data_IF_845549995281
#
_entry.id   IF_845549995281
#
_cell.length_a   1.000
_cell.length_b   1.000
_cell.length_c   1.000
_cell.angle_alpha   90.00
_cell.angle_beta   90.00
_cell.angle_gamma   90.00
#
_symmetry.space_group_name_H-M   'P 1'
#
loop_
_entity.id
_entity.type
_entity.pdbx_description
1 polymer ?
#
# COMPACT_ATOMS: atom_id res chain seq x y z
N UNK A 1 21.63 16.56 14.68
CA UNK A 1 21.16 15.57 14.59
C UNK A 1 20.53 15.52 14.04
N UNK A 2 20.54 14.87 14.14
CA UNK A 2 20.10 14.47 13.62
C UNK A 2 19.26 14.53 13.42
N UNK A 3 19.02 14.34 13.20
CA UNK A 3 17.60 14.46 13.62
C UNK A 3 17.51 13.30 13.01
N UNK A 4 17.40 12.83 14.08
CA UNK A 4 16.66 11.36 14.00
C UNK A 4 15.22 10.97 13.21
N UNK A 5 15.33 11.09 12.18
CA UNK A 5 14.40 10.35 11.46
C UNK A 5 13.89 8.96 11.96
N UNK A 6 12.91 8.91 12.70
CA UNK A 6 12.93 7.61 13.45
C UNK A 6 12.12 7.03 12.05
N UNK A 7 12.70 5.52 11.83
CA UNK A 7 11.83 4.99 10.98
C UNK A 7 10.87 3.88 11.29
N UNK A 8 9.65 4.47 11.18
CA UNK A 8 8.60 3.41 11.70
C UNK A 8 8.40 2.21 10.88
N UNK A 9 8.49 1.46 12.09
CA UNK A 9 7.91 -0.36 11.13
C UNK A 9 6.81 -0.28 10.08
N UNK A 10 7.39 -1.21 9.19
CA UNK A 10 6.16 -1.82 8.44
C UNK A 10 5.57 -2.44 9.17
N UNK A 11 4.14 -1.89 8.63
CA UNK A 11 2.84 -2.71 8.79
C UNK A 11 3.13 -4.12 8.36
N UNK A 12 2.50 -5.42 9.17
CA UNK A 12 3.16 -6.52 8.64
C UNK A 12 1.57 -7.45 9.76
N UNK A 13 1.21 -8.30 8.96
CA UNK A 13 -0.10 -9.04 9.65
C UNK A 13 0.42 -10.48 10.10
N UNK A 14 0.26 -11.08 10.71
CA UNK A 14 0.22 -12.29 11.58
C UNK A 14 0.55 -13.32 10.16
N UNK A 15 0.57 -13.34 9.13
CA UNK A 15 0.80 -13.93 7.75
C UNK A 15 2.18 -13.63 7.87
N UNK A 16 2.63 -13.18 8.16
CA UNK A 16 3.65 -11.88 7.53
C UNK A 16 3.88 -11.18 6.20
N UNK A 17 3.09 -10.62 5.58
CA UNK A 17 2.52 -10.15 4.59
C UNK A 17 2.71 -8.73 5.42
N UNK A 18 3.18 -7.67 4.09
CA UNK A 18 3.00 -6.33 4.53
C UNK A 18 2.01 -5.83 3.31
N UNK A 19 1.26 -4.60 4.26
CA UNK A 19 0.33 -3.91 3.21
C UNK A 19 1.16 -2.85 2.50
N UNK A 20 0.78 -3.09 1.08
CA UNK A 20 1.44 -2.01 -0.38
C UNK A 20 0.02 -0.98 -0.19
N UNK A 21 0.54 -0.40 -0.34
CA UNK A 21 0.00 1.30 -1.05
C UNK A 21 -0.03 1.28 -2.45
N UNK A 22 -0.31 1.54 -3.28
CA UNK A 22 -0.35 2.43 -4.39
C UNK A 22 -1.54 3.30 -4.94
N UNK A 23 -1.07 4.19 -6.57
CA UNK A 23 -2.58 4.36 -7.00
C UNK A 23 -2.14 3.57 -8.44
N UNK A 24 -3.31 3.75 -8.70
CA UNK A 24 -3.13 3.30 -10.47
C UNK A 24 -3.19 4.32 -11.43
N UNK A 25 -2.52 3.84 -12.75
CA UNK A 25 -2.06 4.69 -13.62
C UNK A 25 -3.53 6.03 -14.07
N UNK A 26 -4.64 4.98 -14.12
CA UNK A 26 -5.77 6.12 -13.97
C UNK A 26 -6.55 6.73 -12.96
N UNK A 27 -5.80 6.89 -11.93
CA UNK A 27 -6.27 7.39 -10.93
C UNK A 27 -6.77 6.76 -10.15
N UNK A 28 -6.65 7.26 -8.28
CA UNK A 28 -7.18 6.18 -7.67
C UNK A 28 -6.19 5.75 -6.71
N UNK A 29 -6.52 5.12 -5.63
CA UNK A 29 -5.43 4.57 -4.97
C UNK A 29 -6.06 3.04 -4.22
N UNK A 30 -5.23 2.56 -3.63
CA UNK A 30 -5.65 0.94 -3.15
C UNK A 30 -4.47 0.34 -2.73
N UNK A 31 -4.60 -0.82 -1.89
CA UNK A 31 -3.62 -1.57 -0.87
C UNK A 31 -4.14 -2.71 -1.14
N UNK A 32 -3.02 -3.53 -0.80
CA UNK A 32 -3.14 -5.06 -1.28
C UNK A 32 -1.88 -5.41 -0.03
N UNK A 33 -2.30 -7.03 0.71
CA UNK A 33 -1.39 -7.13 1.60
C UNK A 33 -0.49 -8.17 0.45
N UNK A 34 0.42 -8.50 0.40
CA UNK A 34 1.37 -9.15 0.19
C UNK A 34 3.08 -9.68 0.62
N UNK A 35 3.46 -10.50 0.54
CA UNK A 35 4.75 -10.55 1.10
C UNK A 35 6.19 -10.21 0.17
N UNK A 36 5.99 -10.01 -0.46
CA UNK A 36 6.66 -9.56 -1.79
C UNK A 36 6.11 -8.42 -2.79
N UNK A 37 6.88 -8.25 -3.41
CA UNK A 37 6.12 -7.37 -4.78
C UNK A 37 5.95 -8.66 -6.26
N UNK A 38 6.67 -9.76 -6.20
CA UNK A 38 6.14 -10.90 -6.84
C UNK A 38 4.45 -11.71 -6.49
N UNK A 39 4.39 -11.59 -5.55
CA UNK A 39 2.89 -12.23 -4.54
C UNK A 39 1.97 -10.74 -4.40
N UNK A 40 2.65 -9.98 -4.46
CA UNK A 40 1.52 -8.45 -5.13
C UNK A 40 0.93 -8.13 -6.15
N UNK A 41 1.97 -8.31 -7.60
CA UNK A 41 1.65 -8.58 -8.65
C UNK A 41 0.30 -9.87 -9.04
N UNK A 42 1.05 -10.55 -8.18
CA UNK A 42 -0.15 -12.18 -8.52
C UNK A 42 -1.91 -11.65 -7.90
N UNK A 43 -1.42 -10.86 -6.61
CA UNK A 43 -2.54 -10.50 -6.33
C UNK A 43 -3.32 -9.41 -7.00
N UNK A 44 -2.58 -8.66 -7.61
CA UNK A 44 -3.33 -7.42 -8.20
C UNK A 44 -4.17 -7.96 -9.74
N UNK A 45 -3.56 -8.70 -10.17
CA UNK A 45 -4.09 -9.50 -10.92
C UNK A 45 -5.30 -10.43 -10.97
N UNK A 46 -5.28 -11.11 -10.15
CA UNK A 46 -6.12 -12.05 -9.00
C UNK A 46 -7.07 -10.99 -8.91
N UNK A 47 -7.21 -10.13 -8.27
CA UNK A 47 -8.17 -9.28 -7.99
C UNK A 47 -9.01 -8.17 -8.71
N UNK A 48 -7.95 -7.73 -9.64
CA UNK A 48 -8.42 -6.16 -10.49
C UNK A 48 -8.01 -6.53 -12.20
N UNK A 49 -7.77 -7.83 -12.23
CA UNK A 49 -7.40 -8.39 -13.86
C UNK A 49 -6.03 -7.37 -14.30
N UNK A 50 -6.71 -6.64 -15.05
CA UNK A 50 -5.80 -5.91 -16.38
C UNK A 50 -5.47 -4.66 -15.84
N UNK A 51 -6.25 -3.99 -14.70
CA UNK A 51 -5.80 -2.68 -13.88
C UNK A 51 -4.33 -2.27 -13.79
N UNK A 52 -3.70 -1.20 -14.25
CA UNK A 52 -2.34 -0.86 -13.81
C UNK A 52 -2.41 -0.17 -13.40
N UNK A 53 -1.13 -0.73 -12.28
CA UNK A 53 -0.81 -0.18 -11.18
C UNK A 53 0.84 0.75 -11.07
N UNK A 54 0.21 2.34 -10.46
CA UNK A 54 1.72 3.11 -10.90
C UNK A 54 2.79 2.96 -10.00
N UNK A 55 3.74 1.66 -10.51
CA UNK A 55 4.49 1.41 -9.90
C UNK A 55 5.47 2.49 -8.67
N UNK A 56 5.83 3.64 -9.27
CA UNK A 56 6.10 4.46 -8.93
C UNK A 56 5.56 5.29 -7.80
N UNK A 57 4.52 5.30 -7.13
CA UNK A 57 3.63 5.32 -6.16
C UNK A 57 3.71 4.42 -5.17
N UNK A 58 3.72 3.02 -5.48
CA UNK A 58 4.11 1.71 -4.60
C UNK A 58 5.13 2.12 -3.42
N UNK A 59 4.46 1.55 -2.27
CA UNK A 59 5.70 1.51 -1.08
C UNK A 59 4.57 0.39 -0.50
N UNK A 60 5.42 0.14 0.68
CA UNK A 60 4.98 -0.47 1.95
C UNK A 60 4.28 0.40 2.97
N UNK A 61 3.13 0.06 3.45
CA UNK A 61 3.14 0.77 4.41
C UNK A 61 3.81 0.63 5.59
N UNK A 62 3.65 1.81 6.52
CA UNK A 62 3.94 2.01 7.72
C UNK A 62 2.40 2.43 8.52
N UNK A 63 2.57 2.63 9.98
CA UNK A 63 1.66 2.78 10.80
C UNK A 63 0.84 4.36 10.26
N UNK A 64 1.34 5.16 10.23
CA UNK A 64 1.10 6.52 9.99
C UNK A 64 1.14 6.70 8.79
N UNK A 65 1.20 5.94 7.38
CA UNK A 65 0.76 6.11 5.93
C UNK A 65 -0.61 5.21 6.14
N UNK A 66 -0.64 4.06 6.70
CA UNK A 66 -2.15 3.55 6.71
C UNK A 66 -2.78 4.72 7.50
N UNK A 67 -2.68 5.06 8.27
CA UNK A 67 -4.20 5.77 8.77
C UNK A 67 -4.07 7.11 7.80
N UNK A 68 -3.61 7.60 7.17
CA UNK A 68 -3.41 8.31 6.06
C UNK A 68 -4.27 7.81 5.14
N UNK A 69 -3.84 6.48 5.07
CA UNK A 69 -4.68 6.24 3.67
C UNK A 69 -6.34 5.49 3.64
N UNK A 70 -6.28 5.23 5.08
CA UNK A 70 -7.79 4.94 5.69
C UNK A 70 -8.31 6.70 5.86
N UNK A 71 -7.75 7.24 6.36
CA UNK A 71 -8.63 8.60 6.10
C UNK A 71 -8.82 9.11 4.98
N UNK A 72 -7.69 8.87 4.41
CA UNK A 72 -8.99 9.80 2.59
C UNK A 72 -9.95 8.73 1.44
N UNK A 73 -9.57 7.27 2.17
CA UNK A 73 -10.59 6.10 1.50
C UNK A 73 -11.60 6.67 2.71
N UNK A 74 -12.11 7.24 3.47
CA UNK A 74 -13.14 7.66 4.55
C UNK A 74 -14.01 8.77 3.79
N UNK A 75 -12.96 10.00 3.53
CA UNK A 75 -12.90 10.95 3.28
C UNK A 75 -14.06 10.77 1.59
N UNK A 76 -13.74 9.85 0.99
CA UNK A 76 -13.71 9.55 -0.28
C UNK A 76 -14.92 8.99 -0.53
N UNK A 77 -15.43 8.30 1.15
CA UNK A 77 -16.62 7.49 0.68
C UNK A 77 -17.80 8.33 0.82
N UNK A 78 -18.42 7.71 -0.42
CA UNK A 78 -19.85 8.25 -0.70
C UNK A 78 -21.33 7.72 -0.57
#
# INVERSE_FOLDING_TARGET
MRASIKREKLLKNSKGQYRYQFNWIGGGFNDIWAKNIIEFMAEVKRQFGNSKVDYTTLHKATESSAREWDKAGNMMCW
#
